data_IF_691673689471
#
_entry.id   IF_691673689471
#
_cell.length_a   1.000
_cell.length_b   1.000
_cell.length_c   1.000
_cell.angle_alpha   90.00
_cell.angle_beta   90.00
_cell.angle_gamma   90.00
#
_symmetry.space_group_name_H-M   'P 1'
#
loop_
_entity.id
_entity.type
_entity.pdbx_description
1 polymer ?
#
# COMPACT_ATOMS: atom_id res chain seq x y z
N UNK A 1 -3.86 -63.65 -38.36
CA UNK A 1 -2.24 -63.03 -38.28
C UNK A 1 -2.45 -62.10 -37.06
N UNK A 2 -1.62 -62.50 -36.15
CA UNK A 2 -1.59 -62.03 -34.50
C UNK A 2 -0.61 -61.41 -34.31
N UNK A 3 -0.72 -60.26 -34.30
CA UNK A 3 0.95 -59.56 -33.85
C UNK A 3 0.25 -58.76 -31.97
N UNK A 4 0.68 -59.33 -30.89
CA UNK A 4 0.69 -58.68 -29.59
C UNK A 4 1.89 -57.48 -29.54
N UNK A 5 1.64 -56.74 -28.82
CA UNK A 5 2.44 -55.83 -28.13
C UNK A 5 2.59 -56.25 -26.70
N UNK A 6 4.03 -56.35 -26.52
CA UNK A 6 4.09 -56.56 -24.92
C UNK A 6 4.47 -55.01 -24.38
N UNK A 7 3.94 -54.67 -23.30
CA UNK A 7 4.21 -53.80 -22.23
C UNK A 7 5.14 -53.98 -21.53
N UNK A 8 6.14 -53.03 -21.37
CA UNK A 8 7.21 -53.74 -19.95
C UNK A 8 6.53 -52.72 -18.65
N UNK A 9 6.45 -53.84 -18.11
CA UNK A 9 6.44 -53.58 -16.02
C UNK A 9 7.52 -52.98 -15.97
N UNK A 10 6.88 -51.73 -14.98
CA UNK A 10 7.72 -50.82 -13.77
C UNK A 10 8.15 -51.20 -12.26
N UNK A 11 8.74 -51.80 -12.36
CA UNK A 11 9.04 -52.64 -10.74
C UNK A 11 9.18 -51.57 -9.79
N UNK A 12 8.28 -51.52 -8.89
CA UNK A 12 7.70 -50.59 -7.54
C UNK A 12 8.43 -51.53 -6.29
N UNK A 13 9.37 -50.95 -6.38
CA UNK A 13 10.39 -51.48 -5.14
C UNK A 13 10.81 -50.85 -4.60
N UNK A 14 10.92 -50.18 -3.32
CA UNK A 14 12.12 -49.54 -2.14
C UNK A 14 11.75 -47.88 -2.21
N UNK A 15 10.38 -47.60 -2.03
CA UNK A 15 10.17 -46.76 -1.47
C UNK A 15 9.55 -46.12 -0.37
N UNK A 16 9.57 -47.20 1.26
CA UNK A 16 8.97 -47.32 2.49
C UNK A 16 10.63 -46.89 3.18
N UNK A 17 11.44 -47.10 2.70
CA UNK A 17 12.75 -47.28 4.01
C UNK A 17 13.75 -45.67 3.71
N UNK A 18 12.99 -45.15 2.64
CA UNK A 18 13.69 -43.26 2.66
C UNK A 18 12.97 -42.31 3.41
N UNK A 19 12.00 -42.85 3.51
CA UNK A 19 10.77 -41.36 4.25
C UNK A 19 10.91 -41.40 5.65
N UNK A 20 11.52 -43.26 5.76
CA UNK A 20 11.84 -43.31 7.43
C UNK A 20 12.82 -42.99 7.97
N UNK A 21 14.15 -42.40 7.06
CA UNK A 21 15.17 -42.12 7.67
C UNK A 21 15.17 -40.20 7.12
N UNK A 22 14.40 -40.07 6.48
CA UNK A 22 14.10 -38.73 6.47
C UNK A 22 13.29 -37.62 7.76
N UNK A 23 12.16 -38.76 8.14
CA UNK A 23 11.19 -38.37 9.39
C UNK A 23 11.97 -38.45 10.37
N UNK A 24 13.34 -39.20 10.74
CA UNK A 24 14.35 -38.89 12.17
C UNK A 24 15.20 -37.78 12.30
N UNK A 25 15.53 -37.07 11.25
CA UNK A 25 16.33 -36.17 10.81
C UNK A 25 15.90 -35.00 10.54
N UNK A 26 14.85 -34.62 9.80
CA UNK A 26 14.01 -33.50 9.24
C UNK A 26 13.23 -32.77 10.82
N UNK A 27 12.92 -33.57 11.59
CA UNK A 27 11.44 -33.56 12.44
C UNK A 27 12.26 -32.13 12.98
N UNK A 28 13.57 -32.45 14.08
CA UNK A 28 14.07 -31.93 14.82
C UNK A 28 14.57 -30.30 14.59
N UNK A 29 14.79 -30.21 13.10
CA UNK A 29 15.55 -29.28 12.62
C UNK A 29 14.67 -27.94 12.53
N UNK A 30 13.48 -28.79 11.61
CA UNK A 30 12.03 -27.79 11.55
C UNK A 30 11.65 -27.14 12.84
N UNK A 31 11.03 -27.99 13.77
CA UNK A 31 11.00 -27.45 15.35
C UNK A 31 11.82 -26.25 15.85
N UNK A 32 13.58 -26.95 15.40
CA UNK A 32 13.93 -25.28 15.95
C UNK A 32 14.12 -24.13 15.14
N UNK A 33 13.13 -24.27 13.59
CA UNK A 33 13.30 -23.34 12.99
C UNK A 33 11.93 -22.90 13.08
N UNK A 34 11.15 -23.28 13.93
CA UNK A 34 9.97 -22.38 13.82
C UNK A 34 10.08 -21.78 15.46
N UNK A 35 10.58 -22.15 16.30
CA UNK A 35 10.82 -21.43 17.27
C UNK A 35 12.12 -20.26 16.83
N UNK A 36 12.28 -20.21 15.97
CA UNK A 36 13.31 -18.90 15.71
C UNK A 36 12.09 -17.89 14.53
N UNK A 37 11.23 -17.96 14.92
CA UNK A 37 10.14 -16.63 14.14
C UNK A 37 10.60 -15.85 15.43
N UNK A 38 11.39 -14.81 15.26
CA UNK A 38 10.94 -13.21 15.34
C UNK A 38 10.02 -12.94 16.87
N UNK A 39 10.40 -13.46 17.88
CA UNK A 39 9.71 -12.17 18.94
C UNK A 39 10.28 -10.79 19.03
N UNK A 40 10.06 -10.86 17.94
CA UNK A 40 10.11 -9.13 17.78
C UNK A 40 8.64 -8.48 17.89
N UNK A 41 9.09 -8.15 19.34
CA UNK A 41 8.07 -7.16 18.86
C UNK A 41 7.82 -6.02 18.09
N UNK A 42 6.29 -6.35 17.12
CA UNK A 42 6.01 -5.76 15.98
C UNK A 42 5.58 -4.62 16.52
N UNK A 43 6.13 -3.66 16.22
CA UNK A 43 6.45 -2.13 16.48
C UNK A 43 5.01 -1.60 15.73
N UNK A 44 4.13 -1.34 16.58
CA UNK A 44 2.59 -0.84 16.11
C UNK A 44 2.62 0.38 15.36
N UNK A 45 3.98 0.82 14.93
CA UNK A 45 4.06 1.86 14.24
C UNK A 45 5.05 1.89 12.86
N UNK A 46 4.49 1.87 11.94
CA UNK A 46 5.21 2.05 10.60
C UNK A 46 6.12 3.17 10.36
N UNK A 47 5.74 4.54 10.64
CA UNK A 47 6.28 5.59 10.05
C UNK A 47 6.11 6.50 11.74
N UNK A 48 7.32 6.85 12.03
CA UNK A 48 7.33 8.37 13.27
C UNK A 48 7.73 9.27 12.42
N UNK A 49 7.58 10.46 13.30
CA UNK A 49 8.25 11.97 12.56
C UNK A 49 8.19 12.65 13.87
N UNK A 50 9.26 13.15 14.04
CA UNK A 50 10.10 13.70 15.13
C UNK A 50 10.03 15.29 14.73
N UNK A 51 8.82 16.55 15.10
CA UNK A 51 9.38 17.57 14.87
C UNK A 51 9.43 17.82 13.34
N UNK A 52 8.92 17.63 12.39
CA UNK A 52 9.24 17.21 10.82
C UNK A 52 8.88 18.76 10.08
N UNK A 53 9.51 19.51 9.72
CA UNK A 53 9.44 20.42 8.84
C UNK A 53 9.60 20.56 7.51
N UNK A 54 8.99 21.35 6.39
CA UNK A 54 9.49 21.86 5.00
C UNK A 54 9.40 23.56 4.67
N UNK A 55 10.36 23.72 4.54
CA UNK A 55 10.44 25.24 3.90
C UNK A 55 11.10 25.09 1.91
N UNK A 56 10.69 26.09 1.72
CA UNK A 56 11.23 26.65 0.46
C UNK A 56 11.26 27.82 0.38
N UNK A 57 12.24 28.70 -0.12
CA UNK A 57 12.54 30.11 -0.09
C UNK A 57 10.96 30.87 -0.14
N UNK A 58 11.37 31.76 0.74
CA UNK A 58 10.00 32.60 1.24
C UNK A 58 9.19 32.11 1.98
N UNK A 59 8.91 30.76 1.65
CA UNK A 59 7.64 29.91 2.73
C UNK A 59 7.80 28.55 3.42
N UNK A 60 6.99 28.58 4.36
CA UNK A 60 6.92 27.42 4.61
C UNK A 60 5.79 26.34 4.09
N UNK A 61 6.27 24.89 4.08
CA UNK A 61 5.01 24.48 3.54
C UNK A 61 4.49 23.55 4.43
N UNK A 62 5.24 22.92 5.01
CA UNK A 62 4.72 22.35 6.51
C UNK A 62 5.55 22.70 7.63
N UNK A 63 4.22 23.00 8.53
CA UNK A 63 5.29 23.25 10.06
C UNK A 63 5.67 22.26 10.98
N UNK A 64 6.81 22.45 11.83
CA UNK A 64 7.00 21.52 12.55
C UNK A 64 5.44 20.55 13.71
N UNK A 65 5.60 19.31 12.98
CA UNK A 65 4.66 18.29 13.45
C UNK A 65 5.41 17.07 13.71
N UNK A 66 4.84 16.67 15.01
CA UNK A 66 4.89 15.16 15.33
C UNK A 66 3.66 14.20 14.84
N UNK A 67 3.91 13.01 14.60
CA UNK A 67 3.12 11.87 14.48
C UNK A 67 3.99 10.62 14.13
N UNK A 68 3.02 9.64 14.38
CA UNK A 68 3.17 8.57 14.51
C UNK A 68 2.06 7.68 13.41
N UNK A 69 2.47 7.18 12.44
CA UNK A 69 1.43 6.66 11.92
C UNK A 69 0.86 4.66 12.24
N UNK A 70 -0.11 4.52 12.29
CA UNK A 70 -0.59 2.92 13.15
C UNK A 70 -0.25 2.12 11.56
N UNK A 71 0.31 1.32 11.85
CA UNK A 71 0.69 -0.21 11.23
C UNK A 71 -0.24 -0.84 10.83
N UNK A 72 -0.44 -1.59 9.75
CA UNK A 72 -1.77 -2.21 9.13
C UNK A 72 -3.09 -1.42 9.03
N UNK A 73 -2.72 0.07 9.00
CA UNK A 73 -4.27 0.65 9.13
C UNK A 73 -3.73 1.45 7.76
N UNK A 74 -5.45 1.94 6.69
CA UNK A 74 -5.81 2.82 6.32
C UNK A 74 -5.84 4.43 6.99
N UNK A 75 -4.34 4.94 6.62
CA UNK A 75 -4.54 6.24 6.88
C UNK A 75 -4.84 7.62 5.79
N UNK A 76 -5.84 8.01 6.10
CA UNK A 76 -6.10 9.43 4.85
C UNK A 76 -5.40 10.64 5.70
N UNK A 77 -4.69 11.33 5.06
CA UNK A 77 -4.14 12.69 5.03
C UNK A 77 -5.20 13.79 4.46
N UNK A 78 -6.16 14.43 5.05
CA UNK A 78 -7.35 15.14 4.45
C UNK A 78 -6.87 16.71 4.42
N UNK A 79 -7.59 17.56 4.04
CA UNK A 79 -7.47 18.81 4.26
C UNK A 79 -7.42 19.88 2.72
N UNK A 80 -7.76 21.26 2.99
CA UNK A 80 -7.98 21.73 1.34
C UNK A 80 -6.50 21.87 0.45
N UNK A 81 -6.34 22.11 -1.00
CA UNK A 81 -5.59 22.00 -1.67
C UNK A 81 -4.35 23.07 -0.95
N UNK A 82 -2.87 22.10 -1.09
CA UNK A 82 -1.97 23.43 -0.26
C UNK A 82 -1.76 23.29 0.71
N UNK A 83 -2.11 22.25 1.62
CA UNK A 83 -2.30 22.07 3.07
C UNK A 83 -0.86 21.40 3.32
N UNK A 84 -0.34 21.31 2.49
CA UNK A 84 0.53 19.99 2.94
C UNK A 84 1.24 18.86 2.81
N UNK A 85 -0.37 18.16 2.53
CA UNK A 85 -0.17 16.87 2.54
C UNK A 85 0.43 16.20 1.39
N UNK A 86 0.74 16.66 0.14
CA UNK A 86 1.30 15.59 -0.82
C UNK A 86 2.80 16.27 -0.35
N UNK A 87 3.19 16.72 0.13
CA UNK A 87 5.07 17.64 0.64
C UNK A 87 5.01 16.33 1.82
N UNK A 88 4.35 16.08 2.96
CA UNK A 88 4.53 15.35 3.87
C UNK A 88 4.55 13.93 2.91
N UNK A 89 3.65 13.28 2.17
CA UNK A 89 3.90 11.91 1.43
C UNK A 89 5.17 12.09 0.67
N UNK A 90 5.14 13.01 0.26
CA UNK A 90 6.86 12.98 -0.72
C UNK A 90 7.89 12.65 0.02
N UNK A 91 7.89 13.23 1.29
CA UNK A 91 8.76 13.14 2.51
C UNK A 91 9.33 11.43 2.86
N UNK A 92 7.98 11.06 3.37
CA UNK A 92 7.76 9.47 3.46
C UNK A 92 7.92 8.41 2.38
N UNK A 93 7.78 9.28 0.98
CA UNK A 93 8.31 8.38 0.35
C UNK A 93 10.19 8.52 -0.31
N UNK A 94 10.73 9.41 0.69
CA UNK A 94 11.88 9.68 0.03
C UNK A 94 11.99 10.67 -1.15
N UNK A 95 11.20 10.88 -2.02
CA UNK A 95 11.03 11.83 -3.00
C UNK A 95 11.36 13.10 -2.37
N UNK A 96 11.65 13.94 -1.35
CA UNK A 96 11.98 15.02 -0.59
C UNK A 96 13.03 14.92 0.57
N UNK A 97 13.62 15.70 1.24
CA UNK A 97 14.63 15.37 2.10
C UNK A 97 13.74 15.86 3.09
N UNK A 98 13.49 16.12 4.74
CA UNK A 98 12.80 17.29 5.21
C UNK A 98 14.01 18.58 5.92
N UNK A 99 13.28 19.92 5.53
CA UNK A 99 14.39 20.50 6.39
C UNK A 99 14.87 20.80 7.41
N UNK A 100 13.89 20.45 8.61
CA UNK A 100 14.30 19.87 9.87
C UNK A 100 12.98 18.85 10.24
N UNK A 101 13.74 17.99 11.71
CA UNK A 101 13.54 16.98 12.12
C UNK A 101 13.57 15.88 11.41
N UNK A 102 13.25 14.60 11.92
CA UNK A 102 13.67 13.21 11.96
C UNK A 102 12.19 12.62 11.26
N UNK A 103 12.33 11.63 10.34
CA UNK A 103 11.67 10.20 9.89
C UNK A 103 12.06 8.79 10.29
N UNK A 104 11.28 8.30 11.24
CA UNK A 104 11.59 6.79 11.41
C UNK A 104 11.01 5.77 10.66
N UNK A 105 11.08 4.94 10.08
CA UNK A 105 10.82 4.08 9.02
C UNK A 105 10.97 2.40 10.78
N UNK A 106 9.61 1.48 10.70
CA UNK A 106 10.08 0.89 11.95
C UNK A 106 11.06 1.16 13.10
N UNK A 107 10.97 2.23 13.44
CA UNK A 107 12.21 2.84 14.53
C UNK A 107 13.32 3.10 13.74
N UNK A 108 13.87 2.68 12.38
CA UNK A 108 15.27 3.30 12.40
C UNK A 108 15.12 4.70 11.33
N UNK A 109 15.83 5.33 11.50
CA UNK A 109 16.01 7.16 10.53
C UNK A 109 15.86 6.26 9.14
N UNK A 110 15.51 7.17 8.57
CA UNK A 110 14.55 6.59 7.16
C UNK A 110 15.96 6.88 6.66
N UNK A 111 16.46 7.80 6.86
CA UNK A 111 17.97 8.17 5.74
C UNK A 111 19.23 6.83 5.74
N UNK A 112 19.05 6.40 6.88
CA UNK A 112 19.49 5.03 7.05
C UNK A 112 19.65 3.97 6.23
N UNK A 113 18.39 3.84 5.34
CA UNK A 113 17.56 2.74 4.25
C UNK A 113 18.65 2.52 3.49
N UNK A 114 19.17 1.76 2.73
CA UNK A 114 19.16 1.66 1.59
C UNK A 114 18.21 1.41 0.32
N UNK A 115 18.45 2.36 -0.51
CA UNK A 115 17.12 2.36 -1.72
C UNK A 115 16.43 1.13 -1.90
N UNK A 116 17.43 -0.04 -1.89
CA UNK A 116 16.67 -1.11 -2.27
C UNK A 116 15.76 -1.76 -1.11
N UNK A 117 16.08 -1.96 0.33
CA UNK A 117 15.68 -2.13 1.39
C UNK A 117 14.77 -1.20 1.31
N UNK A 118 14.73 -0.03 1.64
CA UNK A 118 13.47 0.86 1.35
C UNK A 118 12.31 0.52 0.19
N UNK A 119 12.88 0.35 -1.09
CA UNK A 119 11.46 -0.24 -2.12
C UNK A 119 11.45 -1.60 -1.57
N UNK A 120 11.97 -2.42 -0.39
CA UNK A 120 10.73 -3.77 -0.27
C UNK A 120 10.25 -3.38 0.85
N UNK A 121 10.30 -2.61 1.56
CA UNK A 121 9.51 -1.61 2.76
C UNK A 121 8.23 -0.68 2.36
N UNK A 122 8.42 -0.11 1.44
CA UNK A 122 7.55 1.17 1.39
C UNK A 122 6.87 1.14 -0.52
N UNK A 123 6.15 1.32 -0.94
CA UNK A 123 6.21 1.65 -2.52
C UNK A 123 4.97 3.06 -2.22
N UNK A 124 5.61 3.15 -3.51
CA UNK A 124 4.75 4.96 -3.79
C UNK A 124 3.80 5.18 -5.23
N UNK A 125 2.70 5.52 -4.89
CA UNK A 125 1.87 5.76 -6.07
C UNK A 125 2.13 7.35 -6.27
N UNK A 126 2.39 7.77 -7.30
CA UNK A 126 1.99 9.32 -7.42
C UNK A 126 0.87 9.91 -7.82
N UNK A 127 0.27 11.40 -7.92
CA UNK A 127 -0.66 11.69 -8.06
C UNK A 127 -0.66 11.79 -9.63
N UNK A 128 0.62 11.83 -10.65
CA UNK A 128 0.13 11.91 -11.82
C UNK A 128 0.78 10.55 -12.07
N UNK A 129 0.56 9.56 -13.07
CA UNK A 129 0.89 8.17 -12.76
C UNK A 129 1.61 8.26 -14.00
N UNK A 130 2.70 7.61 -14.11
CA UNK A 130 3.71 7.77 -15.16
C UNK A 130 3.44 6.97 -16.92
N UNK A 131 3.95 7.42 -17.78
CA UNK A 131 3.20 7.00 -19.37
C UNK A 131 3.68 5.28 -19.33
N UNK A 132 2.89 4.67 -19.36
CA UNK A 132 2.99 2.85 -19.69
C UNK A 132 2.85 2.69 -21.25
N UNK A 133 3.61 3.17 -22.02
CA UNK A 133 3.72 3.37 -23.32
C UNK A 133 3.88 1.78 -24.23
N UNK A 134 2.92 1.12 -24.42
CA UNK A 134 3.13 -0.21 -25.28
C UNK A 134 3.00 -1.51 -24.24
N UNK A 135 3.67 -1.24 -23.06
CA UNK A 135 3.00 -2.14 -21.74
C UNK A 135 2.09 -2.98 -21.54
N UNK A 136 1.94 -4.36 -21.90
CA UNK A 136 0.49 -4.74 -21.44
C UNK A 136 0.65 -5.04 -19.48
N UNK A 137 -0.70 -4.96 -18.71
CA UNK A 137 -0.77 -4.87 -17.62
C UNK A 137 0.01 -5.88 -17.12
N UNK A 138 0.15 -6.99 -17.36
CA UNK A 138 1.59 -8.04 -16.94
C UNK A 138 2.74 -7.48 -16.78
N UNK A 139 2.97 -7.22 -17.63
CA UNK A 139 4.66 -6.12 -17.96
C UNK A 139 4.80 -5.04 -16.92
N UNK A 140 3.68 -4.25 -17.12
CA UNK A 140 3.59 -3.07 -15.84
C UNK A 140 3.72 -3.52 -15.08
N UNK A 141 2.66 -4.44 -14.04
CA UNK A 141 2.56 -5.26 -13.05
C UNK A 141 4.01 -5.96 -12.50
N UNK A 142 4.85 -6.18 -13.24
CA UNK A 142 5.80 -6.97 -12.91
C UNK A 142 7.21 -5.89 -12.58
N UNK A 143 6.92 -4.76 -13.13
CA UNK A 143 8.21 -3.78 -12.31
C UNK A 143 7.68 -3.92 -11.02
N UNK A 144 6.83 -3.97 -10.31
CA UNK A 144 6.99 -4.21 -9.17
C UNK A 144 7.94 -5.24 -8.70
N UNK A 145 8.32 -5.84 -9.07
CA UNK A 145 9.27 -7.02 -8.68
C UNK A 145 10.76 -6.38 -8.67
N UNK A 146 11.14 -5.62 -9.41
CA UNK A 146 12.27 -5.13 -9.31
C UNK A 146 13.27 -4.59 -8.37
N UNK A 147 12.36 -4.30 -7.16
CA UNK A 147 13.37 -4.39 -6.15
C UNK A 147 14.13 -5.69 -5.50
N UNK A 148 13.28 -6.88 -5.76
CA UNK A 148 13.64 -8.15 -5.40
C UNK A 148 14.89 -8.70 -6.33
N UNK A 149 14.80 -8.60 -7.67
CA UNK A 149 15.73 -8.64 -8.43
C UNK A 149 17.07 -8.12 -8.90
N UNK A 150 16.58 -6.78 -8.61
CA UNK A 150 17.48 -5.51 -9.59
C UNK A 150 17.79 -5.70 -11.12
N UNK A 151 18.00 -5.10 -11.84
CA UNK A 151 19.01 -5.16 -12.83
C UNK A 151 19.43 -5.91 -13.80
N UNK A 152 20.10 -6.64 -12.91
CA UNK A 152 21.09 -7.65 -13.15
C UNK A 152 20.45 -9.56 -13.24
N UNK A 153 19.49 -9.05 -12.03
CA UNK A 153 18.52 -10.53 -11.54
C UNK A 153 18.04 -11.19 -12.13
N UNK A 154 17.70 -12.35 -11.77
CA UNK A 154 16.68 -13.47 -12.94
C UNK A 154 14.97 -12.82 -12.49
N UNK A 155 14.36 -12.59 -13.16
CA UNK A 155 12.63 -12.65 -13.18
C UNK A 155 12.49 -14.25 -12.77
N UNK A 156 12.38 -14.50 -11.95
CA UNK A 156 11.47 -15.97 -11.25
C UNK A 156 10.80 -16.72 -11.02
N UNK A 157 9.86 -17.97 -11.05
CA UNK A 157 8.77 -18.13 -10.85
C UNK A 157 8.23 -17.75 -9.47
N UNK A 158 8.93 -17.65 -8.23
CA UNK A 158 7.99 -16.68 -7.75
C UNK A 158 7.40 -15.34 -7.78
N UNK A 159 8.59 -14.69 -8.81
CA UNK A 159 8.07 -13.30 -9.33
C UNK A 159 6.49 -13.58 -9.83
N UNK A 160 6.38 -14.17 -10.88
CA UNK A 160 5.58 -14.20 -11.51
C UNK A 160 4.54 -15.01 -10.92
N UNK A 161 4.77 -15.66 -9.70
CA UNK A 161 3.36 -16.06 -8.76
C UNK A 161 3.07 -14.57 -8.56
N UNK A 162 3.61 -13.85 -8.08
CA UNK A 162 3.84 -12.33 -7.37
C UNK A 162 2.82 -11.77 -7.69
N UNK A 163 3.43 -11.45 -9.36
CA UNK A 163 2.51 -10.79 -10.39
C UNK A 163 0.97 -11.25 -10.84
N UNK A 164 1.19 -12.61 -10.86
CA UNK A 164 -0.33 -13.22 -11.20
C UNK A 164 -1.57 -12.55 -9.95
N UNK A 165 -1.00 -13.10 -8.71
CA UNK A 165 -1.70 -12.77 -7.66
C UNK A 165 -2.20 -11.12 -7.10
N UNK A 166 -0.96 -10.49 -8.12
CA UNK A 166 -1.33 -9.40 -7.39
C UNK A 166 -2.70 -9.09 -8.48
N UNK A 167 -2.53 -9.17 -10.22
CA UNK A 167 -3.29 -9.09 -10.88
C UNK A 167 -4.90 -9.49 -10.56
N UNK A 168 -4.93 -11.14 -9.87
CA UNK A 168 -5.89 -11.32 -9.93
C UNK A 168 -6.68 -10.68 -8.42
N UNK A 169 -5.68 -10.03 -7.82
CA UNK A 169 -6.25 -9.16 -6.54
C UNK A 169 -7.17 -8.02 -6.51
N UNK A 170 -6.90 -7.29 -8.06
CA UNK A 170 -7.64 -6.10 -8.63
C UNK A 170 -8.55 -6.64 -9.50
N UNK A 171 -8.66 -7.60 -10.01
CA UNK A 171 -9.76 -8.01 -10.62
C UNK A 171 -9.23 -7.85 -12.08
N UNK A 172 -7.81 -7.75 -12.78
CA UNK A 172 -7.54 -7.68 -13.92
C UNK A 172 -7.16 -8.49 -14.60
N UNK A 173 -7.53 -10.18 -13.92
CA UNK A 173 -6.79 -11.29 -15.05
C UNK A 173 -7.23 -11.11 -16.37
N UNK A 174 -8.72 -10.83 -16.89
CA UNK A 174 -8.30 -10.88 -18.11
C UNK A 174 -8.22 -9.75 -19.32
N UNK A 175 -8.01 -8.43 -18.32
CA UNK A 175 -6.86 -8.17 -18.97
C UNK A 175 -5.72 -7.65 -19.09
N UNK A 176 -5.16 -8.80 -18.42
CA UNK A 176 -3.16 -9.28 -18.64
C UNK A 176 -3.07 -9.05 -19.17
N UNK A 177 -3.01 -9.11 -20.39
CA UNK A 177 -2.02 -9.27 -21.56
C UNK A 177 -3.14 -7.68 -22.67
N UNK A 178 -3.33 -6.75 -21.84
CA UNK A 178 -3.87 -6.00 -22.81
C UNK A 178 -2.95 -4.70 -22.52
N UNK A 179 -3.12 -3.68 -23.47
CA UNK A 179 -1.66 -2.65 -23.24
C UNK A 179 -2.95 -1.93 -22.54
N UNK A 180 -1.54 -1.25 -21.38
CA UNK A 180 -2.09 -0.29 -20.08
C UNK A 180 -2.93 1.07 -20.96
N UNK A 181 -2.35 1.55 -22.20
CA UNK A 181 -2.92 2.60 -22.65
C UNK A 181 -4.65 2.30 -23.71
N UNK A 182 -4.91 1.18 -23.30
CA UNK A 182 -5.74 1.08 -23.97
C UNK A 182 -6.87 0.81 -22.49
N UNK A 183 -6.86 0.79 -21.56
CA UNK A 183 -7.83 0.86 -20.26
C UNK A 183 -8.09 1.93 -20.00
N UNK A 184 -9.85 1.66 -19.67
CA UNK A 184 -10.76 2.81 -19.20
C UNK A 184 -9.53 3.52 -17.81
N UNK A 185 -9.90 4.84 -17.24
CA UNK A 185 -9.31 5.53 -16.38
C UNK A 185 -8.84 4.83 -15.26
N UNK A 186 -10.10 3.72 -14.69
CA UNK A 186 -10.41 3.18 -12.99
C UNK A 186 -9.67 1.49 -13.66
N UNK A 187 -9.40 0.94 -14.43
CA UNK A 187 -9.29 -0.09 -14.66
C UNK A 187 -7.35 0.01 -14.91
N UNK A 188 -6.93 0.91 -15.38
CA UNK A 188 -5.45 1.79 -15.03
C UNK A 188 -5.07 1.54 -13.91
N UNK A 189 -5.68 2.63 -12.97
CA UNK A 189 -5.59 2.76 -11.56
C UNK A 189 -5.37 1.66 -10.77
N UNK A 190 -6.54 0.54 -10.94
CA UNK A 190 -6.32 -0.70 -10.72
C UNK A 190 -5.03 -1.31 -10.81
N UNK A 191 -4.28 -1.50 -12.45
CA UNK A 191 -3.20 -2.09 -12.62
C UNK A 191 -1.87 -1.41 -12.47
N UNK A 192 -1.93 0.50 -11.96
CA UNK A 192 -0.45 0.75 -11.46
C UNK A 192 -0.67 0.35 -9.63
N UNK A 193 -2.21 -0.15 -9.22
CA UNK A 193 -1.92 -0.82 -7.60
C UNK A 193 -1.34 -1.96 -7.61
N UNK A 194 -2.06 -2.93 -9.06
CA UNK A 194 -1.30 -4.39 -8.82
C UNK A 194 0.11 -3.90 -8.85
N UNK A 195 0.54 -3.18 -9.53
CA UNK A 195 2.16 -2.90 -9.62
C UNK A 195 2.73 -2.67 -7.59
N UNK A 196 2.05 -1.79 -7.46
CA UNK A 196 2.15 -1.99 -5.72
C UNK A 196 2.47 -3.02 -5.12
N UNK A 197 1.07 -3.87 -5.66
CA UNK A 197 1.05 -4.34 -4.41
C UNK A 197 1.86 -6.16 -5.10
N UNK A 198 2.13 -6.36 -5.99
CA UNK A 198 3.12 -7.34 -6.83
C UNK A 198 4.50 -6.77 -6.18
N UNK A 199 4.75 -5.35 -5.54
CA UNK A 199 6.31 -5.48 -4.64
C UNK A 199 6.28 -5.91 -3.51
N UNK A 200 5.49 -6.39 -3.19
CA UNK A 200 4.99 -6.80 -1.71
C UNK A 200 5.76 -6.19 -0.40
N UNK A 201 5.12 -4.80 -0.84
CA UNK A 201 5.83 -3.86 0.52
C UNK A 201 5.24 -3.88 1.51
N UNK A 202 5.58 -3.57 2.75
CA UNK A 202 4.46 -3.43 3.87
C UNK A 202 3.49 -2.14 4.12
N UNK A 203 4.85 -0.89 3.61
CA UNK A 203 4.00 0.54 3.32
C UNK A 203 3.26 0.33 1.79
N UNK A 204 2.22 1.34 2.04
CA UNK A 204 1.59 1.80 0.21
C UNK A 204 1.65 3.27 0.74
N UNK A 205 2.28 4.10 -0.08
CA UNK A 205 2.00 5.78 -0.21
C UNK A 205 1.18 6.20 -1.61
N UNK A 206 -0.08 6.70 -1.37
CA UNK A 206 -0.71 7.00 -2.34
C UNK A 206 -1.28 8.56 -2.37
N UNK A 207 -0.75 9.35 -3.46
CA UNK A 207 -0.70 10.55 -3.83
C UNK A 207 -2.15 10.60 -4.47
N UNK A 208 -3.46 11.22 -3.69
CA UNK A 208 -4.86 11.23 -4.79
C UNK A 208 -4.68 10.14 -5.89
N UNK A 209 -5.19 8.74 -5.05
CA UNK A 209 -5.23 7.79 -6.01
C UNK A 209 -6.64 7.86 -6.64
N UNK A 210 -7.51 8.58 -6.50
CA UNK A 210 -9.00 8.82 -7.10
C UNK A 210 -8.89 10.00 -7.85
N UNK A 211 -8.14 11.21 -7.90
CA UNK A 211 -8.56 11.81 -8.49
C UNK A 211 -9.17 12.41 -9.31
N UNK A 212 -8.60 11.87 -10.66
CA UNK A 212 -9.30 11.51 -12.00
C UNK A 212 -10.26 10.15 -12.75
N UNK A 213 -10.79 10.13 -11.55
CA UNK A 213 -12.30 8.95 -11.73
C UNK A 213 -13.48 9.42 -11.07
N UNK A 214 -14.48 8.59 -11.99
CA UNK A 214 -15.78 9.23 -11.35
C UNK A 214 -15.89 8.74 -9.96
N UNK A 215 -16.77 8.44 -9.70
CA UNK A 215 -17.37 8.25 -8.31
C UNK A 215 -17.61 6.78 -8.40
N UNK A 216 -17.84 6.23 -8.94
CA UNK A 216 -18.03 4.92 -9.11
C UNK A 216 -16.86 4.16 -8.87
N UNK A 217 -15.76 4.62 -9.82
CA UNK A 217 -14.89 4.27 -9.92
C UNK A 217 -13.52 4.44 -8.48
N UNK A 218 -13.96 5.17 -7.98
CA UNK A 218 -13.70 6.15 -6.92
C UNK A 218 -13.87 4.85 -5.39
N UNK A 219 -14.85 4.86 -5.31
CA UNK A 219 -15.64 3.72 -4.48
C UNK A 219 -14.78 2.50 -4.61
N UNK A 220 -14.82 2.05 -5.60
CA UNK A 220 -14.35 0.72 -6.21
C UNK A 220 -12.34 0.78 -5.76
N UNK A 221 -11.55 1.45 -6.15
CA UNK A 221 -10.12 1.65 -5.82
C UNK A 221 -10.32 1.71 -4.57
N UNK A 222 -10.93 2.53 -3.43
CA UNK A 222 -10.91 2.93 -2.06
C UNK A 222 -11.37 1.21 -1.47
N UNK A 223 -12.51 1.00 -2.06
CA UNK A 223 -12.60 -0.21 -1.09
C UNK A 223 -11.71 -1.60 -1.64
N UNK A 224 -11.14 -1.53 -2.80
CA UNK A 224 -10.07 -2.19 -2.85
C UNK A 224 -8.63 -2.27 -2.04
N UNK A 225 -8.33 -1.00 -2.34
CA UNK A 225 -7.11 -0.36 -0.92
C UNK A 225 -7.56 -1.22 0.32
N UNK A 226 -8.16 -0.62 0.93
CA UNK A 226 -9.29 -1.11 2.26
C UNK A 226 -9.19 -2.52 2.68
N UNK A 227 -9.47 -2.95 1.60
CA UNK A 227 -9.37 -4.61 1.17
C UNK A 227 -8.27 -5.27 1.62
N UNK A 228 -7.50 -4.40 1.01
CA UNK A 228 -5.93 -5.27 0.76
C UNK A 228 -5.36 -4.81 2.41
N UNK A 229 -5.61 -4.01 2.63
CA UNK A 229 -5.05 -3.32 4.48
C UNK A 229 -5.33 -4.45 5.15
N UNK A 230 -6.53 -4.45 5.21
CA UNK A 230 -7.46 -5.67 6.11
C UNK A 230 -6.72 -6.82 6.03
N UNK A 231 -6.79 -7.43 4.92
CA UNK A 231 -6.69 -8.91 4.21
C UNK A 231 -4.99 -9.40 4.09
N UNK A 232 -4.24 -8.44 4.30
CA UNK A 232 -2.57 -8.83 4.00
C UNK A 232 -2.04 -7.64 5.05
N UNK A 233 -2.46 -7.03 6.21
CA UNK A 233 -1.65 -6.26 7.07
C UNK A 233 -1.24 -5.07 6.72
N UNK A 234 -1.07 -4.86 5.24
CA UNK A 234 -0.56 -3.71 5.01
C UNK A 234 -1.26 -2.63 5.97
N UNK A 235 0.28 -1.25 6.18
CA UNK A 235 -0.20 -0.06 6.18
C UNK A 235 -0.62 0.96 4.91
N UNK A 236 -1.42 1.97 5.02
CA UNK A 236 -1.62 2.62 3.69
C UNK A 236 -1.64 4.06 4.74
N UNK A 237 -1.12 4.83 3.70
CA UNK A 237 -1.03 6.04 3.70
C UNK A 237 -1.50 6.87 2.68
N UNK A 238 -3.07 7.45 2.46
CA UNK A 238 -3.28 8.06 1.15
C UNK A 238 -3.98 9.29 1.34
N UNK A 239 -3.22 9.98 0.19
CA UNK A 239 -4.00 11.85 -0.05
C UNK A 239 -5.29 11.30 -0.24
N UNK A 240 -6.41 12.06 0.10
CA UNK A 240 -7.77 12.18 -0.28
C UNK A 240 -8.28 13.75 0.16
N UNK A 241 -9.31 13.60 -0.92
CA UNK A 241 -9.52 15.08 -0.84
C UNK A 241 -11.19 15.26 -0.15
N UNK A 242 -11.88 14.02 -0.74
CA UNK A 242 -13.27 13.96 0.32
C UNK A 242 -13.01 13.23 1.11
N UNK A 243 -13.89 13.76 2.07
CA UNK A 243 -13.89 13.91 3.72
C UNK A 243 -14.52 12.71 3.68
N UNK A 244 -15.71 12.77 2.88
CA UNK A 244 -16.96 11.09 3.38
C UNK A 244 -15.97 9.96 3.02
N UNK A 245 -15.72 10.18 2.09
CA UNK A 245 -14.77 8.76 1.57
C UNK A 245 -13.28 8.53 2.44
N UNK A 246 -13.08 9.26 2.91
CA UNK A 246 -12.20 9.42 3.68
C UNK A 246 -12.73 8.54 5.02
N UNK A 247 -13.79 9.22 5.39
CA UNK A 247 -14.43 9.11 6.55
C UNK A 247 -14.86 6.94 6.21
N UNK A 248 -15.15 6.85 4.88
CA UNK A 248 -15.91 5.52 4.96
C UNK A 248 -14.66 4.19 4.57
N UNK A 249 -13.59 4.98 4.56
CA UNK A 249 -12.35 3.79 4.06
C UNK A 249 -11.03 3.83 4.43
N UNK A 250 -11.03 4.70 5.30
CA UNK A 250 -9.95 4.98 6.39
C UNK A 250 -10.11 4.39 7.52
N UNK A 251 -9.24 3.84 8.43
CA UNK A 251 -9.28 3.84 10.11
C UNK A 251 -8.84 4.57 10.33
N UNK A 252 -7.82 5.50 10.35
CA UNK A 252 -7.24 7.10 10.86
C UNK A 252 -7.31 8.18 9.84
N UNK A 253 -6.93 9.15 10.71
CA UNK A 253 -7.18 10.37 9.56
C UNK A 253 -6.07 11.30 10.52
N UNK A 254 -5.41 12.23 9.54
CA UNK A 254 -4.80 13.59 9.52
C UNK A 254 -5.18 14.41 8.72
N UNK A 255 -5.77 15.31 9.49
CA UNK A 255 -5.99 16.82 9.11
C UNK A 255 -4.63 17.76 9.37
N UNK A 256 -4.57 18.22 7.76
CA UNK A 256 -3.61 19.03 7.60
C UNK A 256 -4.41 20.63 7.13
N UNK A 257 -4.22 21.22 7.67
CA UNK A 257 -4.28 22.86 6.88
C UNK A 257 -3.66 23.86 7.29
N UNK A 258 -2.82 24.61 5.74
CA UNK A 258 -1.60 25.87 6.37
C UNK A 258 -0.40 24.96 6.53
N UNK A 259 -0.33 23.54 6.27
CA UNK A 259 1.14 23.45 6.67
C UNK A 259 1.30 22.78 8.30
N UNK A 260 0.25 22.87 8.73
CA UNK A 260 0.04 22.67 10.11
C UNK A 260 -0.84 21.53 10.43
N UNK A 261 -0.50 20.93 11.45
CA UNK A 261 -1.23 19.32 11.60
C UNK A 261 -3.00 20.33 12.69
N UNK A 262 -4.25 20.15 12.28
CA UNK A 262 -4.91 20.46 12.92
C UNK A 262 -5.58 19.52 13.42
N UNK A 263 -5.87 18.44 13.28
CA UNK A 263 -6.71 16.91 14.00
C UNK A 263 -5.97 15.82 13.37
N UNK A 264 -6.27 14.90 14.63
CA UNK A 264 -6.16 13.34 14.06
C UNK A 264 -6.66 12.17 14.91
N UNK A 265 -6.78 11.50 14.84
CA UNK A 265 -7.84 10.35 14.73
C UNK A 265 -8.84 9.54 14.27
N UNK A 266 -9.86 8.64 14.79
CA UNK A 266 -10.30 7.82 13.85
C UNK A 266 -11.55 8.69 13.34
N UNK A 267 -11.97 8.32 12.11
CA UNK A 267 -13.26 9.07 11.43
C UNK A 267 -14.17 9.18 12.64
N UNK A 268 -14.31 8.47 13.63
CA UNK A 268 -15.67 8.87 14.61
C UNK A 268 -15.50 9.99 15.19
N UNK A 269 -14.17 10.19 15.71
CA UNK A 269 -13.87 11.49 16.18
C UNK A 269 -13.73 12.50 15.55
N UNK A 270 -13.37 12.81 14.28
CA UNK A 270 -13.10 13.82 13.33
C UNK A 270 -13.98 14.67 12.64
N UNK A 271 -15.38 13.50 12.34
CA UNK A 271 -16.72 13.26 11.46
C UNK A 271 -17.65 14.36 12.52
N UNK A 272 -16.73 15.44 13.12
CA UNK A 272 -18.08 16.89 13.49
C UNK A 272 -17.50 17.88 13.22
N UNK A 273 -18.74 18.56 13.21
CA UNK A 273 -19.45 20.20 12.99
C UNK A 273 -18.01 20.96 12.93
N UNK A 274 -17.57 21.28 14.11
CA UNK A 274 -16.69 21.80 14.50
C UNK A 274 -15.17 21.61 13.88
N UNK A 275 -14.74 20.62 13.95
CA UNK A 275 -13.72 19.95 13.13
C UNK A 275 -13.29 19.90 11.97
N UNK A 276 -14.67 20.21 11.39
CA UNK A 276 -14.52 20.30 9.86
C UNK A 276 -14.38 21.36 9.63
N UNK A 277 -14.99 22.44 10.01
CA UNK A 277 -15.09 23.67 10.06
C UNK A 277 -13.97 24.52 10.29
N UNK A 278 -12.99 23.65 10.98
CA UNK A 278 -11.93 24.09 11.81
C UNK A 278 -10.52 23.68 10.48
N UNK A 279 -10.97 22.39 9.97
CA UNK A 279 -9.87 21.63 8.93
C UNK A 279 -9.84 22.91 7.54
N UNK A 280 -11.41 22.58 7.17
CA UNK A 280 -11.95 23.35 5.98
C UNK A 280 -12.14 24.93 5.60
N UNK A 281 -12.78 25.32 6.96
CA UNK A 281 -12.72 26.69 7.08
C UNK A 281 -14.23 27.35 6.96
N UNK A 282 -14.79 26.03 6.33
CA UNK A 282 -16.69 26.62 6.04
C UNK A 282 -17.38 25.65 7.18
N UNK A 283 -18.57 26.47 7.50
CA UNK A 283 -19.43 25.87 8.03
C UNK A 283 -19.96 24.37 7.42
N UNK A 284 -19.83 23.25 8.10
CA UNK A 284 -20.41 22.17 8.01
C UNK A 284 -21.72 21.35 8.87
N UNK A 285 -22.24 20.74 8.01
CA UNK A 285 -23.16 19.86 8.83
C UNK A 285 -22.46 18.37 8.55
N UNK A 286 -23.17 17.58 9.69
CA UNK A 286 -23.25 15.94 9.86
C UNK A 286 -24.37 15.71 10.04
N UNK A 287 -24.62 14.39 9.32
CA UNK A 287 -25.64 13.64 9.42
C UNK A 287 -25.46 11.91 9.80
N UNK A 288 -26.32 11.51 9.80
CA UNK A 288 -26.26 9.38 10.33
C UNK A 288 -26.26 9.39 9.11
N UNK A 289 -25.32 8.22 8.30
CA UNK A 289 -25.36 7.46 7.41
C UNK A 289 -26.82 6.62 7.80
N UNK A 290 -27.24 6.51 6.69
CA UNK A 290 -28.94 5.68 6.66
C UNK A 290 -28.49 4.28 6.78
N UNK A 291 -27.58 3.75 6.60
CA UNK A 291 -27.02 2.01 6.52
C UNK A 291 -25.71 1.87 7.65
N UNK A 292 -25.96 2.95 8.43
CA UNK A 292 -25.10 2.67 9.86
C UNK A 292 -23.73 3.21 9.81
N UNK A 293 -23.24 3.43 8.48
CA UNK A 293 -21.81 3.37 8.17
C UNK A 293 -21.33 5.14 8.85
N UNK A 294 -20.08 5.31 8.55
CA UNK A 294 -19.63 6.59 8.83
C UNK A 294 -20.91 7.53 8.40
N UNK A 295 -20.46 8.48 9.46
CA UNK A 295 -21.40 9.74 9.16
C UNK A 295 -20.80 10.56 8.24
N UNK A 296 -22.07 11.22 7.34
CA UNK A 296 -21.86 11.65 6.23
C UNK A 296 -22.10 13.39 6.09
N UNK A 297 -20.44 14.12 5.91
CA UNK A 297 -20.50 15.83 6.45
C UNK A 297 -21.04 16.21 4.91
N UNK A 298 -21.70 17.69 5.12
CA UNK A 298 -22.25 18.70 3.73
C UNK A 298 -22.05 19.42 4.18
N UNK A 299 -21.87 20.79 3.35
CA UNK A 299 -22.02 22.11 3.54
C UNK A 299 -23.14 22.90 3.80
N UNK A 300 -23.32 23.57 4.34
CA UNK A 300 -24.45 24.31 4.02
C UNK A 300 -25.14 25.32 2.98
#
# INVERSE_FOLDING_TARGET
>A
MLLGSRTPGCCYGDLPLLISLWARFAVPFLFKLADMQDNKTQSDSTFTLNNLSFRVPGRTLLHPLSLTFPAGKVTGLIGHNGSGKSTLLKMLGRHQPPSEGDILLDDQPLASWSSKAFARKVAYLPQQLPQAEGMTVRELVAIGRYPWHGALGRFGVADREKVEEAIALVGLKPLAHRLVDSLSGGERQRAWIAMLVAQDSRCLLLDEPTSALDIAHQVDVLALVHRLSQQRGLTVIAVLHDINMAARYCDYLVALRGGEMIAQGTPAELMRSETLEHIYGIPMGILPHPAGAAPVSFVY
#
